data_IF_583046378670
#
_entry.id   IF_583046378670
#
_cell.length_a   1.000
_cell.length_b   1.000
_cell.length_c   1.000
_cell.angle_alpha   90.00
_cell.angle_beta   90.00
_cell.angle_gamma   90.00
#
_symmetry.space_group_name_H-M   'P 1'
#
loop_
_entity.id
_entity.type
_entity.pdbx_description
1 polymer ?
#
# COMPACT_ATOMS: atom_id res chain seq x y z
N UNK A 1 -2.85 -5.08 -19.84
CA UNK A 1 -3.76 -4.60 -18.52
C UNK A 1 -4.03 -3.22 -18.07
N UNK A 2 -5.41 -3.28 -18.19
CA UNK A 2 -5.55 -1.54 -17.38
C UNK A 2 -5.37 -1.45 -16.30
N UNK A 3 -4.89 -0.07 -16.23
CA UNK A 3 -3.96 -0.06 -14.56
C UNK A 3 -5.27 -0.05 -13.40
N UNK A 4 -6.61 0.32 -13.91
CA UNK A 4 -7.85 0.47 -13.38
C UNK A 4 -7.88 -1.25 -12.33
N UNK A 5 -6.57 -2.16 -12.94
CA UNK A 5 -6.99 -3.43 -12.63
C UNK A 5 -6.56 -3.62 -11.22
N UNK A 6 -5.68 -2.72 -11.01
CA UNK A 6 -4.82 -2.84 -9.46
C UNK A 6 -5.31 -2.82 -8.07
N UNK A 7 -6.78 -2.20 -8.39
CA UNK A 7 -7.75 -1.36 -7.15
C UNK A 7 -9.08 -2.22 -7.42
N UNK A 8 -9.49 -2.56 -5.64
CA UNK A 8 -10.82 -2.73 -6.07
C UNK A 8 -11.82 -1.81 -4.76
N UNK A 9 -12.71 -0.98 -5.41
CA UNK A 9 -13.07 -0.48 -4.15
C UNK A 9 -14.22 -1.06 -3.00
N UNK A 10 -14.48 -2.05 -3.63
CA UNK A 10 -15.78 -2.91 -3.00
C UNK A 10 -15.58 -2.49 -1.38
N UNK A 11 -15.02 -3.05 -0.79
CA UNK A 11 -14.61 -2.83 0.42
C UNK A 11 -14.23 -1.35 1.37
N UNK A 12 -14.11 -1.08 0.80
CA UNK A 12 -14.03 0.56 0.39
C UNK A 12 -15.45 0.99 1.02
N UNK A 13 -16.33 0.96 -0.20
CA UNK A 13 -17.66 1.51 -0.03
C UNK A 13 -18.26 0.73 0.97
N UNK A 14 -18.27 -0.64 1.60
CA UNK A 14 -18.43 -1.52 2.52
C UNK A 14 -19.03 -0.56 3.70
N UNK A 15 -17.03 -0.52 3.77
CA UNK A 15 -16.83 0.51 5.07
C UNK A 15 -17.40 1.56 5.30
N UNK A 16 -17.91 2.27 3.83
CA UNK A 16 -18.44 3.85 3.98
C UNK A 16 -19.70 3.69 3.84
N UNK A 17 -20.47 2.71 4.20
CA UNK A 17 -21.55 2.36 3.60
C UNK A 17 -22.56 3.37 2.27
N UNK A 18 -21.12 3.42 1.61
CA UNK A 18 -21.54 4.27 0.04
C UNK A 18 -21.26 5.64 0.19
N UNK A 19 -21.42 6.53 1.01
CA UNK A 19 -20.90 7.49 1.75
C UNK A 19 -20.21 8.25 0.86
N UNK A 20 -20.46 8.79 -0.15
CA UNK A 20 -19.32 9.41 -1.30
C UNK A 20 -18.29 10.31 -0.42
N UNK A 21 -18.71 11.16 0.74
CA UNK A 21 -18.02 12.35 1.69
C UNK A 21 -16.89 11.67 2.74
N UNK A 22 -17.37 10.55 2.78
CA UNK A 22 -16.27 9.45 3.90
C UNK A 22 -15.64 8.70 3.17
N UNK A 23 -15.95 8.22 1.87
CA UNK A 23 -15.30 7.59 0.96
C UNK A 23 -13.73 8.88 0.36
N UNK A 24 -14.39 9.86 0.12
CA UNK A 24 -13.59 11.08 -0.43
C UNK A 24 -12.63 11.03 0.70
N UNK A 25 -12.44 11.25 2.07
CA UNK A 25 -11.85 11.38 2.98
C UNK A 25 -10.84 10.28 3.08
N UNK A 26 -11.27 8.80 3.06
CA UNK A 26 -10.54 7.86 3.25
C UNK A 26 -9.47 7.61 1.87
N UNK A 27 -9.97 8.05 0.69
CA UNK A 27 -9.51 8.24 -0.39
C UNK A 27 -8.13 9.11 -0.19
N UNK A 28 -8.33 10.03 0.14
CA UNK A 28 -7.37 11.48 0.47
C UNK A 28 -6.27 10.92 1.51
N UNK A 29 -6.87 9.95 2.91
CA UNK A 29 -6.12 9.52 3.91
C UNK A 29 -4.97 8.85 3.06
N UNK A 30 -5.31 7.76 2.37
CA UNK A 30 -4.51 6.77 1.54
C UNK A 30 -3.41 7.24 0.56
N UNK A 31 -3.50 8.63 -0.33
CA UNK A 31 -2.98 9.27 -1.08
C UNK A 31 -2.02 9.97 -0.63
N UNK A 32 -2.37 10.55 0.94
CA UNK A 32 -0.95 11.08 1.39
C UNK A 32 -0.48 9.91 2.50
N UNK A 33 -0.73 9.24 2.80
CA UNK A 33 0.43 8.40 3.69
C UNK A 33 0.69 7.41 2.79
N UNK A 34 0.42 6.43 1.81
CA UNK A 34 1.21 5.29 1.09
C UNK A 34 2.51 5.76 1.17
N UNK A 35 3.15 6.77 0.38
CA UNK A 35 4.41 7.37 -0.35
C UNK A 35 5.02 7.15 1.38
N UNK A 36 4.60 7.80 2.08
CA UNK A 36 5.30 7.77 3.20
C UNK A 36 5.74 6.60 4.04
N UNK A 37 4.35 5.45 4.11
CA UNK A 37 4.88 4.22 4.41
C UNK A 37 5.89 3.42 3.71
N UNK A 38 5.59 3.23 2.45
CA UNK A 38 6.80 2.91 1.40
C UNK A 38 8.05 3.52 2.05
N UNK A 39 8.46 4.71 2.40
CA UNK A 39 9.74 5.92 2.89
C UNK A 39 10.08 4.90 4.48
N UNK A 40 9.10 4.87 4.86
CA UNK A 40 9.66 4.04 6.61
C UNK A 40 9.93 2.85 6.47
N UNK A 41 9.33 2.09 5.43
CA UNK A 41 9.81 0.56 5.04
C UNK A 41 11.16 0.66 4.41
N UNK A 42 11.35 1.30 3.34
CA UNK A 42 12.86 1.82 3.08
C UNK A 42 13.89 2.05 3.89
N UNK A 43 13.74 3.00 4.93
CA UNK A 43 14.31 3.57 5.92
C UNK A 43 14.70 2.48 6.85
N UNK A 44 13.96 1.40 7.28
CA UNK A 44 13.96 0.53 8.15
C UNK A 44 14.47 -0.52 7.28
N UNK A 45 14.70 -1.04 6.11
CA UNK A 45 15.57 -2.00 5.82
C UNK A 45 17.19 -1.31 5.69
N UNK A 46 17.24 0.15 5.58
CA UNK A 46 18.51 0.39 5.26
C UNK A 46 19.22 0.48 6.76
N UNK A 47 18.73 0.80 7.62
CA UNK A 47 18.82 0.54 9.10
C UNK A 47 18.69 -0.95 9.55
N UNK A 48 18.54 -1.64 8.98
CA UNK A 48 18.57 -3.32 9.30
C UNK A 48 17.03 -3.48 10.63
N UNK A 49 16.55 -2.35 10.84
CA UNK A 49 15.79 -2.42 11.50
C UNK A 49 14.15 -3.50 11.15
N UNK A 50 14.52 -4.86 11.44
CA UNK A 50 13.22 -5.40 11.30
C UNK A 50 12.14 -5.39 12.06
N UNK A 51 12.26 -4.68 13.15
CA UNK A 51 10.73 -4.65 13.85
C UNK A 51 10.25 -3.60 13.51
N UNK A 52 10.59 -2.49 13.00
CA UNK A 52 9.81 -1.23 12.45
C UNK A 52 9.42 -1.62 11.19
N UNK A 53 10.19 -2.51 10.16
CA UNK A 53 10.13 -2.66 8.79
C UNK A 53 8.57 -3.31 9.08
N UNK A 54 8.46 -4.63 10.05
CA UNK A 54 7.55 -5.57 9.83
C UNK A 54 6.00 -4.45 10.74
N UNK A 55 6.21 -3.78 11.69
CA UNK A 55 5.53 -2.97 12.08
C UNK A 55 4.75 -2.31 10.79
N UNK A 56 5.41 -1.43 10.01
CA UNK A 56 4.79 -0.64 9.06
C UNK A 56 4.46 -1.32 7.71
N UNK A 57 4.80 -2.34 7.32
CA UNK A 57 4.63 -3.46 6.86
C UNK A 57 2.67 -3.82 6.97
N UNK A 58 2.94 -4.27 8.25
CA UNK A 58 1.49 -4.24 9.27
C UNK A 58 0.63 -4.10 9.04
N UNK A 59 1.02 -2.30 9.37
CA UNK A 59 -0.24 -1.17 8.75
C UNK A 59 -0.16 -0.75 7.47
N UNK A 60 0.81 -0.70 6.83
CA UNK A 60 0.47 -0.62 5.37
C UNK A 60 -0.68 -1.82 4.84
N UNK A 61 -0.46 -2.97 4.95
CA UNK A 61 -1.12 -4.30 4.52
C UNK A 61 -2.39 -3.87 4.41
N UNK A 62 -2.86 -2.80 6.10
CA UNK A 62 -4.36 -3.05 6.38
C UNK A 62 -4.97 -1.87 5.30
N UNK A 63 -4.03 -0.88 4.63
CA UNK A 63 -4.52 -0.32 3.83
C UNK A 63 -4.96 -0.48 2.64
N UNK A 64 -3.97 -1.47 2.03
CA UNK A 64 -3.88 -2.17 0.95
C UNK A 64 -5.34 -2.84 0.95
N UNK A 65 -5.72 -3.78 2.02
CA UNK A 65 -6.65 -4.93 2.15
C UNK A 65 -8.06 -3.86 1.35
N UNK A 66 -8.38 -2.60 2.22
CA UNK A 66 -9.11 -1.69 2.26
C UNK A 66 -9.77 -1.46 0.64
N UNK A 67 -8.29 -1.04 0.31
CA UNK A 67 -8.06 -0.61 -1.67
C UNK A 67 -8.24 -1.55 -2.41
N UNK A 68 -8.18 -2.52 -1.68
CA UNK A 68 -8.41 -4.26 -2.92
C UNK A 68 -7.63 -4.06 -3.70
N UNK A 69 -5.85 -3.64 -3.34
CA UNK A 69 -4.61 -3.65 -4.29
C UNK A 69 -4.24 -5.46 -3.83
N UNK A 70 -4.56 -6.04 -4.00
CA UNK A 70 -4.42 -7.58 -3.73
C UNK A 70 -2.86 -7.62 -3.87
N UNK A 71 -1.94 -7.52 -4.97
CA UNK A 71 -0.66 -7.85 -5.19
C UNK A 71 0.16 -6.72 -4.40
N UNK A 72 -0.43 -5.84 -3.75
CA UNK A 72 0.49 -5.25 -2.66
C UNK A 72 0.37 -5.41 -1.26
N UNK A 73 -1.37 -6.03 -1.18
CA UNK A 73 -1.40 -6.33 0.02
C UNK A 73 -0.75 -7.90 0.51
N UNK A 74 -0.34 -8.94 -0.37
CA UNK A 74 0.57 -9.94 -0.47
C UNK A 74 1.77 -9.84 -0.67
N UNK A 75 2.66 -8.84 -0.74
CA UNK A 75 3.83 -7.97 -0.99
C UNK A 75 4.36 -7.52 0.49
N UNK A 76 3.41 -6.86 1.14
CA UNK A 76 3.13 -6.50 2.59
C UNK A 76 3.39 -7.92 3.63
N UNK A 77 2.52 -8.57 3.56
CA UNK A 77 1.88 -9.45 4.43
C UNK A 77 3.36 -10.83 4.42
N UNK A 78 3.45 -11.01 3.06
CA UNK A 78 5.10 -11.13 3.48
C UNK A 78 5.99 -10.87 3.78
N UNK A 79 6.04 -9.26 3.60
CA UNK A 79 7.13 -8.49 4.61
C UNK A 79 6.73 -8.52 6.25
N UNK A 80 5.82 -8.76 6.43
CA UNK A 80 5.19 -8.63 7.54
C UNK A 80 5.83 -9.89 8.51
N UNK A 81 5.54 -11.37 7.86
CA UNK A 81 5.67 -12.41 8.34
C UNK A 81 7.06 -12.87 8.04
N UNK A 82 7.73 -12.53 7.25
CA UNK A 82 9.17 -13.12 6.99
C UNK A 82 10.35 -12.14 7.38
N UNK A 83 9.93 -11.16 7.00
CA UNK A 83 11.01 -9.49 6.97
C UNK A 83 11.70 -9.60 5.97
N UNK A 84 13.05 -9.19 5.82
CA UNK A 84 13.98 -9.76 4.70
C UNK A 84 15.06 -11.25 5.06
N UNK A 85 14.41 -11.84 5.95
CA UNK A 85 15.01 -13.42 5.90
C UNK A 85 15.54 -13.86 4.66
N UNK A 86 16.60 -14.60 4.64
CA UNK A 86 16.91 -15.40 3.56
C UNK A 86 17.04 -14.46 1.88
N UNK A 87 16.92 -13.12 2.14
CA UNK A 87 17.04 -12.39 1.13
C UNK A 87 18.37 -11.57 1.00
N UNK A 88 19.23 -11.80 -0.44
CA UNK A 88 20.07 -11.33 -0.17
C UNK A 88 19.95 -9.46 -0.37
N UNK A 89 21.01 -9.16 -0.92
CA UNK A 89 20.75 -7.17 -0.40
C UNK A 89 19.90 -6.59 -2.07
N UNK A 90 20.48 -7.49 -3.34
CA UNK A 90 19.61 -7.35 -4.39
C UNK A 90 18.50 -8.17 -4.41
N UNK A 91 18.11 -8.76 -3.89
CA UNK A 91 16.69 -9.60 -3.74
C UNK A 91 15.69 -8.66 -3.10
N UNK A 92 16.31 -8.13 -1.58
CA UNK A 92 15.47 -7.21 -1.23
C UNK A 92 15.23 -5.61 -1.58
N UNK A 93 15.87 -5.18 -2.13
CA UNK A 93 16.01 -4.34 -3.27
C UNK A 93 15.01 -4.11 -4.46
N UNK A 94 14.90 -5.35 -4.85
CA UNK A 94 13.99 -5.66 -6.02
C UNK A 94 12.57 -5.88 -5.31
N UNK A 95 12.12 -6.67 -4.09
CA UNK A 95 11.27 -6.89 -3.61
C UNK A 95 10.80 -5.32 -3.09
N UNK A 96 11.55 -4.46 -2.32
CA UNK A 96 10.99 -3.25 -1.75
C UNK A 96 10.38 -2.13 -3.54
N UNK A 97 11.34 -1.95 -4.46
CA UNK A 97 11.43 -1.30 -5.42
C UNK A 97 9.50 -1.98 -6.14
N UNK A 98 8.85 -3.19 -6.16
CA UNK A 98 7.84 -3.17 -6.76
C UNK A 98 6.83 -3.19 -5.60
N UNK A 99 7.04 -2.90 -4.27
CA UNK A 99 5.97 -1.76 -3.48
C UNK A 99 5.38 -0.54 -3.62
N UNK A 100 6.93 -0.08 -4.30
CA UNK A 100 6.63 1.60 -4.36
C UNK A 100 6.08 2.02 -5.99
N UNK A 101 6.08 0.67 -6.52
CA UNK A 101 5.53 0.91 -7.86
C UNK A 101 4.97 0.69 -8.12
N UNK A 102 4.26 -0.15 -7.50
CA UNK A 102 2.63 -0.61 -6.86
C UNK A 102 1.96 0.76 -6.67
N UNK A 103 2.65 0.76 -5.03
CA UNK A 103 2.32 1.79 -4.74
C UNK A 103 1.90 3.57 -5.59
N UNK A 104 2.80 3.40 -6.12
CA UNK A 104 3.00 5.08 -7.09
C UNK A 104 1.59 4.61 -8.13
N UNK A 105 1.41 3.76 -8.72
CA UNK A 105 0.66 3.23 -9.33
C UNK A 105 -1.06 3.28 -9.04
N UNK A 106 -0.70 2.69 -7.62
CA UNK A 106 -2.04 3.19 -6.65
C UNK A 106 -2.68 4.58 -6.06
N UNK A 107 -1.74 5.43 -6.16
CA UNK A 107 -1.87 6.39 -5.90
C UNK A 107 -2.39 7.76 -7.15
N UNK A 108 -1.60 7.28 -8.50
CA UNK A 108 -1.96 8.22 -9.22
C UNK A 108 -4.12 7.51 -9.63
N UNK A 109 -4.32 6.06 -9.97
CA UNK A 109 -5.43 5.63 -9.89
C UNK A 109 -6.39 6.28 -8.83
N UNK A 110 -5.71 6.45 -7.87
CA UNK A 110 -6.89 7.01 -6.86
C UNK A 110 -6.90 8.45 -6.77
N UNK A 111 -6.07 9.49 -7.69
CA UNK A 111 -5.93 10.57 -7.84
C UNK A 111 -7.21 11.44 -8.79
N UNK A 112 -7.33 10.14 -10.22
CA UNK A 112 -7.98 10.42 -10.51
C UNK A 112 -9.53 9.72 -10.25
N UNK A 113 -9.71 8.81 -9.16
CA UNK A 113 -10.94 8.13 -9.22
C UNK A 113 -11.56 9.44 -8.21
N UNK A 114 -10.89 9.70 -7.40
CA UNK A 114 -11.34 10.75 -6.21
C UNK A 114 -12.66 11.79 -6.66
N UNK A 115 -12.19 11.81 -8.46
CA UNK A 115 -12.97 13.38 -8.84
C UNK A 115 -14.21 13.04 -9.09
N UNK A 116 -14.76 11.30 -8.84
CA UNK A 116 -16.08 10.90 -8.60
C UNK A 116 -16.31 11.07 -7.61
N UNK A 117 -16.32 11.17 -6.56
CA UNK A 117 -16.60 11.56 -5.38
C UNK A 117 -16.80 13.08 -4.85
N UNK A 118 -16.11 14.43 -5.71
CA UNK A 118 -15.88 15.58 -5.30
C UNK A 118 -17.83 16.33 -5.73
#
# INVERSE_FOLDING_TARGET
MKKNSIINLNTLKEICDGDKSFMLEMINVFIAQALLQVEEIENAVKEKDEDKMKKTAHKYKSSAFIFGIKDLHELLEKLETNGTKGLDEKAVTKYIKKIRNISNTAVEILKEKRTEYI
#
